data_IF_869421848652
#
_entry.id   IF_869421848652
#
_cell.length_a   1.000
_cell.length_b   1.000
_cell.length_c   1.000
_cell.angle_alpha   90.00
_cell.angle_beta   90.00
_cell.angle_gamma   90.00
#
_symmetry.space_group_name_H-M   'P 1'
#
loop_
_entity.id
_entity.type
_entity.pdbx_description
1 polymer ?
#
# COMPACT_ATOMS: atom_id res chain seq x y z
N UNK A 1 -23.84 -0.76 -1.97
CA UNK A 1 -22.56 -1.00 -3.22
C UNK A 1 -21.28 -0.33 -2.23
N UNK A 2 -22.03 0.57 -1.70
CA UNK A 2 -20.30 1.30 -0.98
C UNK A 2 -19.69 -0.21 0.27
N UNK A 3 -20.60 -1.07 1.08
CA UNK A 3 -20.13 -1.83 1.87
C UNK A 3 -19.30 -2.79 1.52
N UNK A 4 -19.72 -3.18 -0.02
CA UNK A 4 -18.93 -4.86 -0.58
C UNK A 4 -17.56 -3.97 -1.24
N UNK A 5 -17.47 -2.69 -2.05
CA UNK A 5 -16.20 -1.89 -2.16
C UNK A 5 -15.46 -1.65 -0.99
N UNK A 6 -15.95 -0.84 0.01
CA UNK A 6 -15.02 -0.92 1.30
C UNK A 6 -14.54 -2.30 1.79
N UNK A 7 -14.77 -3.36 1.70
CA UNK A 7 -14.11 -4.91 1.79
C UNK A 7 -13.50 -4.89 0.85
N UNK A 8 -13.80 -4.74 -1.10
CA UNK A 8 -12.66 -4.91 -1.51
C UNK A 8 -11.85 -4.10 -1.74
N UNK A 9 -11.40 -2.64 -0.90
CA UNK A 9 -10.84 -1.87 -0.97
C UNK A 9 -9.70 -1.87 0.61
N UNK A 10 -10.16 -2.28 1.51
CA UNK A 10 -9.63 -3.21 2.78
C UNK A 10 -8.80 -4.33 2.62
N UNK A 11 -9.19 -5.33 1.50
CA UNK A 11 -8.28 -6.70 0.84
C UNK A 11 -7.11 -6.25 0.00
N UNK A 12 -7.72 -4.94 -1.08
CA UNK A 12 -6.65 -4.46 -1.64
C UNK A 12 -5.65 -3.82 -1.06
N UNK A 13 -5.69 -3.04 0.66
CA UNK A 13 -4.58 -2.44 1.33
C UNK A 13 -4.14 -3.48 2.09
N UNK A 14 -4.45 -4.49 2.99
CA UNK A 14 -4.29 -5.67 3.59
C UNK A 14 -3.08 -5.91 2.53
N UNK A 15 -3.77 -6.69 1.06
CA UNK A 15 -2.71 -7.46 0.86
C UNK A 15 -1.44 -6.83 0.13
N UNK A 16 -1.86 -5.47 -0.80
CA UNK A 16 -0.85 -4.47 -0.50
C UNK A 16 0.55 -4.65 0.22
N UNK A 17 0.02 -4.12 1.53
CA UNK A 17 0.46 -3.89 2.80
C UNK A 17 1.26 -5.30 3.30
N UNK A 18 0.95 -6.67 3.05
CA UNK A 18 1.98 -7.88 3.41
C UNK A 18 2.61 -8.14 2.42
N UNK A 19 2.36 -7.79 0.79
CA UNK A 19 3.12 -7.72 0.00
C UNK A 19 4.54 -7.15 0.34
N UNK A 20 4.14 -5.74 0.51
CA UNK A 20 5.35 -4.96 0.69
C UNK A 20 5.91 -5.44 1.86
N UNK A 21 5.76 -5.24 3.07
CA UNK A 21 6.23 -5.77 4.23
C UNK A 21 7.01 -7.29 4.02
N UNK A 22 6.72 -8.15 2.91
CA UNK A 22 7.44 -9.04 2.83
C UNK A 22 8.83 -9.11 1.81
N UNK A 23 8.20 -7.85 0.89
CA UNK A 23 9.39 -7.68 0.51
C UNK A 23 10.60 -6.85 0.87
N UNK A 24 10.21 -5.71 1.75
CA UNK A 24 10.96 -5.25 2.88
C UNK A 24 11.67 -6.21 3.77
N UNK A 25 11.27 -6.82 4.27
CA UNK A 25 11.74 -7.60 5.12
C UNK A 25 13.05 -8.71 4.30
N UNK A 26 12.62 -8.98 2.88
CA UNK A 26 13.58 -9.76 2.58
C UNK A 26 14.74 -8.74 1.81
N UNK A 27 14.92 -7.74 1.40
CA UNK A 27 15.94 -7.07 1.38
C UNK A 27 16.81 -6.89 2.47
N UNK A 28 15.64 -6.28 4.11
CA UNK A 28 16.69 -6.57 5.07
C UNK A 28 17.52 -7.47 5.31
N UNK A 29 16.60 -8.87 5.10
CA UNK A 29 17.31 -10.55 5.78
C UNK A 29 18.53 -10.43 4.48
N UNK A 30 18.50 -10.27 3.47
CA UNK A 30 18.91 -11.09 2.08
C UNK A 30 20.17 -9.92 1.59
N UNK A 31 19.69 -8.63 1.39
CA UNK A 31 20.82 -8.15 0.46
C UNK A 31 21.74 -7.89 1.60
N UNK A 32 23.02 -7.36 0.82
CA UNK A 32 24.52 -7.29 1.25
C UNK A 32 24.25 -6.09 1.79
N UNK A 33 24.65 -5.47 2.98
CA UNK A 33 25.02 -4.56 3.90
C UNK A 33 25.27 -3.03 3.23
N UNK A 34 25.93 -3.39 1.68
CA UNK A 34 26.52 -2.25 1.10
C UNK A 34 25.63 -2.23 -0.24
N UNK A 35 24.82 -3.07 -0.34
CA UNK A 35 23.80 -2.76 -1.58
C UNK A 35 22.89 -1.77 -1.77
N UNK A 36 23.19 -0.76 -2.66
CA UNK A 36 22.32 -0.03 -3.00
C UNK A 36 21.01 -0.23 -2.84
N UNK A 37 20.21 -1.39 -3.12
CA UNK A 37 19.02 -1.40 -2.42
C UNK A 37 18.23 -1.26 -1.16
N UNK A 38 19.17 -1.12 -0.31
CA UNK A 38 18.92 -1.01 1.40
C UNK A 38 18.63 0.33 1.54
N UNK A 39 18.92 1.43 0.44
CA UNK A 39 18.75 3.08 0.61
C UNK A 39 17.41 3.10 0.18
N UNK A 40 16.75 2.11 -0.90
CA UNK A 40 15.64 2.30 -1.37
C UNK A 40 14.20 1.45 -0.37
N UNK A 41 14.46 0.85 0.58
CA UNK A 41 13.62 0.78 1.30
C UNK A 41 13.14 2.02 2.27
N UNK A 42 13.78 2.80 2.43
CA UNK A 42 12.91 4.20 3.07
C UNK A 42 12.17 5.01 2.19
N UNK A 43 12.50 5.53 0.85
CA UNK A 43 11.42 6.07 -0.06
C UNK A 43 10.67 5.11 -0.92
N UNK A 44 10.94 3.44 -0.95
CA UNK A 44 9.55 3.13 -0.91
C UNK A 44 8.52 2.97 -0.06
N UNK A 45 8.61 2.90 1.08
CA UNK A 45 7.82 3.14 2.17
C UNK A 45 7.07 3.96 2.30
N UNK A 46 7.84 5.49 2.56
CA UNK A 46 7.16 6.28 2.34
C UNK A 46 6.28 7.06 1.27
N UNK A 47 6.75 6.36 -0.24
CA UNK A 47 5.91 6.85 -1.41
C UNK A 47 4.65 5.43 -1.18
N UNK A 48 4.87 4.43 -0.50
CA UNK A 48 3.46 3.59 -0.70
C UNK A 48 2.86 4.34 0.52
N UNK A 49 2.78 4.56 1.64
CA UNK A 49 2.46 5.34 2.59
C UNK A 49 1.09 6.69 2.34
N UNK A 50 1.94 7.39 0.87
CA UNK A 50 1.72 8.31 0.35
C UNK A 50 0.21 7.86 -0.30
N UNK A 51 0.77 7.08 -0.73
CA UNK A 51 -0.29 6.72 -2.16
C UNK A 51 -1.21 5.91 -1.55
N UNK A 52 -1.32 4.93 -0.27
CA UNK A 52 -2.26 5.00 0.36
C UNK A 52 -2.93 5.74 1.12
N UNK A 53 -2.51 7.31 1.74
CA UNK A 53 -3.28 8.30 1.96
C UNK A 53 -4.02 8.87 0.76
N UNK A 54 -3.42 8.89 -0.76
CA UNK A 54 -4.17 9.72 -1.65
C UNK A 54 -5.08 8.36 -1.86
N UNK A 55 -4.90 7.23 -2.57
CA UNK A 55 -6.21 5.74 -2.25
C UNK A 55 -7.40 6.20 -1.33
N UNK A 56 -6.98 6.42 -0.28
CA UNK A 56 -8.44 6.84 0.77
C UNK A 56 -8.87 7.81 0.53
N UNK A 57 -7.94 8.89 0.45
CA UNK A 57 -8.54 10.17 -0.08
C UNK A 57 -9.69 9.94 -1.55
N UNK A 58 -9.49 9.49 -2.76
CA UNK A 58 -9.72 9.31 -3.98
C UNK A 58 -11.55 8.54 -3.19
N UNK A 59 -11.41 7.42 -2.71
CA UNK A 59 -12.10 6.47 -2.16
C UNK A 59 -13.29 7.22 -1.84
N UNK A 60 -13.08 7.97 -0.44
CA UNK A 60 -14.09 9.06 -0.16
C UNK A 60 -14.66 9.72 -0.89
N UNK A 61 -13.99 10.35 -2.33
CA UNK A 61 -14.70 11.13 -2.70
C UNK A 61 -15.48 10.55 -3.95
N UNK A 62 -15.31 9.41 -3.93
CA UNK A 62 -16.65 8.79 -5.02
C UNK A 62 -18.13 8.50 -4.22
N UNK A 63 -19.24 9.09 -5.18
CA UNK A 63 -20.15 9.03 -4.35
C UNK A 63 -20.97 7.79 -4.58
N UNK A 64 -20.86 7.55 -3.49
CA UNK A 64 -20.63 5.53 -3.66
C UNK A 64 -22.75 5.23 -3.46
N UNK A 65 -23.10 6.59 -2.77
CA UNK A 65 -24.63 6.37 -2.94
C UNK A 65 -25.64 7.07 -3.59
N UNK A 66 -24.85 8.10 -4.31
CA UNK A 66 -25.52 8.41 -5.71
C UNK A 66 -25.35 7.66 -7.01
N UNK A 67 -24.62 6.50 -7.45
CA UNK A 67 -24.56 5.40 -8.25
C UNK A 67 -25.79 4.61 -8.15
N UNK A 68 -26.71 4.54 -7.76
CA UNK A 68 -27.79 3.84 -7.23
C UNK A 68 -28.88 4.93 -8.12
#
# INVERSE_FOLDING_TARGET
MFTIALILYFLFIIGYTAFSAALVYHIRAYAVREDPMHSFVTPFIASSLILIIISAYLFSRVPWDSLM
#
